data_IF_608020833621
#
_entry.id   IF_608020833621
#
_cell.length_a   1.000
_cell.length_b   1.000
_cell.length_c   1.000
_cell.angle_alpha   90.00
_cell.angle_beta   90.00
_cell.angle_gamma   90.00
#
_symmetry.space_group_name_H-M   'P 1'
#
loop_
_entity.id
_entity.type
_entity.pdbx_description
1 polymer ?
#
# COMPACT_ATOMS: atom_id res chain seq x y z
N UNK A 1 -2.08 22.89 -1.93
CA UNK A 1 -1.49 21.63 -2.89
C UNK A 1 -2.55 20.79 -2.70
N UNK A 2 -2.70 19.79 -3.96
CA UNK A 2 -3.86 19.47 -4.58
C UNK A 2 -2.75 18.07 -4.76
N UNK A 3 -4.00 17.46 -3.93
CA UNK A 3 -3.53 15.39 -3.70
C UNK A 3 -4.40 15.14 -5.16
N UNK A 4 -3.78 15.27 -5.98
CA UNK A 4 -5.17 14.19 -7.34
C UNK A 4 -4.32 13.09 -7.22
N UNK A 5 -5.24 12.01 -6.69
CA UNK A 5 -5.11 10.64 -6.79
C UNK A 5 -4.39 10.41 -8.17
N UNK A 6 -3.51 10.44 -8.63
CA UNK A 6 -3.05 9.74 -9.77
C UNK A 6 -3.47 8.26 -9.47
N UNK A 7 -3.68 7.41 -10.77
CA UNK A 7 -4.53 6.24 -10.28
C UNK A 7 -3.68 5.20 -10.61
N UNK A 8 -2.40 5.18 -10.18
CA UNK A 8 -1.40 4.24 -10.21
C UNK A 8 -0.66 4.32 -8.73
N UNK A 9 -0.74 4.54 -7.54
CA UNK A 9 0.30 4.28 -6.75
C UNK A 9 1.23 3.12 -6.83
N UNK A 10 2.64 3.30 -7.31
CA UNK A 10 3.39 2.28 -7.13
C UNK A 10 3.46 1.19 -5.86
N UNK A 11 3.64 0.00 -6.19
CA UNK A 11 3.86 -0.83 -4.68
C UNK A 11 4.67 0.28 -3.48
N UNK A 12 6.17 0.50 -4.01
CA UNK A 12 6.71 1.40 -3.20
C UNK A 12 5.78 2.75 -2.45
N UNK A 13 5.31 3.64 -3.21
CA UNK A 13 4.23 4.04 -2.20
C UNK A 13 3.27 3.66 -1.74
N UNK A 14 2.92 2.29 -1.37
CA UNK A 14 1.73 1.71 -0.73
C UNK A 14 2.07 1.18 0.21
N UNK A 15 3.56 0.82 0.12
CA UNK A 15 4.92 0.15 1.14
C UNK A 15 4.75 1.56 2.35
N UNK A 16 5.75 3.04 1.68
CA UNK A 16 5.67 3.39 2.17
C UNK A 16 4.58 4.32 3.57
N UNK A 17 3.12 4.07 2.87
CA UNK A 17 2.20 4.47 3.63
C UNK A 17 1.85 3.30 4.51
N UNK A 18 2.05 2.18 4.35
CA UNK A 18 1.84 1.16 5.78
C UNK A 18 2.97 1.35 6.68
N UNK A 19 4.29 1.69 6.16
CA UNK A 19 5.59 1.84 6.76
C UNK A 19 5.09 3.28 8.21
N UNK A 20 4.88 4.14 7.11
CA UNK A 20 4.14 5.40 8.22
C UNK A 20 2.90 4.95 8.86
N UNK A 21 1.72 4.12 8.69
CA UNK A 21 0.43 4.02 9.67
C UNK A 21 1.33 3.07 10.98
N UNK A 22 2.15 1.94 10.47
CA UNK A 22 2.95 1.13 11.46
C UNK A 22 3.83 1.92 12.50
N UNK A 23 4.26 2.76 12.22
CA UNK A 23 5.86 3.68 13.26
C UNK A 23 4.36 4.58 13.89
N UNK A 24 3.73 5.25 13.46
CA UNK A 24 2.75 6.19 14.47
C UNK A 24 2.59 5.49 15.18
N UNK A 25 2.06 4.28 15.11
CA UNK A 25 1.33 3.37 16.43
C UNK A 25 2.45 2.15 16.60
N UNK A 26 3.77 2.33 16.59
CA UNK A 26 4.74 1.81 16.66
C UNK A 26 4.84 1.24 18.33
N UNK A 27 4.14 0.40 19.39
CA UNK A 27 4.41 0.07 20.88
C UNK A 27 2.60 -0.03 20.81
N UNK A 28 1.93 -0.28 19.94
CA UNK A 28 0.56 -0.56 20.47
C UNK A 28 -0.06 -1.49 19.68
N UNK A 29 -1.13 -2.46 20.19
CA UNK A 29 -1.94 -3.25 19.27
C UNK A 29 -2.86 -2.45 18.51
N UNK A 30 -2.97 -2.73 17.76
CA UNK A 30 -3.42 -2.34 16.52
C UNK A 30 -5.30 -2.56 16.50
N UNK A 31 -6.15 -1.44 17.15
CA UNK A 31 -7.91 -1.77 17.12
C UNK A 31 -8.30 -2.74 15.87
N UNK A 32 -9.72 -3.49 16.04
CA UNK A 32 -9.99 -4.05 14.89
C UNK A 32 -10.36 -3.01 13.66
N UNK A 33 -10.66 -1.78 13.69
CA UNK A 33 -10.93 -0.71 12.65
C UNK A 33 -9.31 -0.48 11.99
N UNK A 34 -8.20 -0.60 12.69
CA UNK A 34 -6.83 -0.04 11.87
C UNK A 34 -6.70 -1.35 11.39
N UNK A 35 -7.00 -2.52 11.90
CA UNK A 35 -6.25 -4.10 11.59
C UNK A 35 -7.01 -4.49 10.35
N UNK A 36 -8.42 -3.29 10.05
CA UNK A 36 -8.99 -3.43 8.55
C UNK A 36 -8.55 -2.45 7.73
N UNK A 37 -7.98 -1.52 8.24
CA UNK A 37 -7.44 -0.49 7.56
C UNK A 37 -5.40 -0.84 7.18
N UNK A 38 -5.21 -1.28 7.73
CA UNK A 38 -3.85 -2.34 6.91
C UNK A 38 -4.07 -3.41 6.13
N UNK A 39 -5.39 -4.10 6.25
CA UNK A 39 -5.39 -4.96 5.76
C UNK A 39 -5.63 -4.69 4.17
N UNK A 40 -6.88 -3.80 3.89
CA UNK A 40 -6.98 -2.70 3.14
C UNK A 40 -5.93 -1.93 1.95
N UNK A 41 -4.98 -1.90 3.03
CA UNK A 41 -3.49 -0.75 2.82
C UNK A 41 -2.57 -2.26 1.74
N UNK A 42 -2.75 -3.19 2.98
CA UNK A 42 -2.04 -4.93 2.37
C UNK A 42 -2.13 -5.38 1.11
N UNK A 43 -3.66 -5.31 0.43
CA UNK A 43 -4.52 -5.88 -0.74
C UNK A 43 -4.12 -4.72 -1.63
N UNK A 44 -4.05 -3.59 -1.62
CA UNK A 44 -3.90 -2.61 -2.63
C UNK A 44 -2.18 -2.63 -3.30
N UNK A 45 -1.57 -3.21 -1.90
CA UNK A 45 -0.18 -3.36 -1.77
C UNK A 45 -0.28 -4.62 -3.01
N UNK A 46 -0.84 -5.76 -2.75
CA UNK A 46 -0.50 -6.81 -3.48
C UNK A 46 -0.83 -6.81 -4.32
N UNK A 47 -2.13 -6.01 -5.16
CA UNK A 47 -2.53 -6.38 -6.40
C UNK A 47 -1.76 -5.04 -7.07
N UNK A 48 -0.71 -3.88 -6.45
CA UNK A 48 -0.11 -3.29 -7.14
C UNK A 48 1.47 -3.80 -7.55
N UNK A 49 1.88 -4.87 -6.51
CA UNK A 49 2.85 -5.68 -6.58
C UNK A 49 2.59 -6.80 -8.05
N UNK A 50 1.42 -7.42 -8.19
CA UNK A 50 1.36 -8.52 -8.98
C UNK A 50 0.69 -7.76 -10.37
N UNK A 51 0.52 -6.45 -10.36
CA UNK A 51 -0.19 -5.56 -11.86
C UNK A 51 0.99 -5.10 -11.84
N UNK A 52 2.41 -4.75 -11.23
CA UNK A 52 3.91 -4.53 -12.16
C UNK A 52 4.29 -5.01 -12.67
N UNK A 53 4.93 -4.45 -13.67
CA UNK A 53 5.16 -5.05 -15.19
C UNK A 53 5.35 -6.68 -15.36
N UNK A 54 4.64 -6.75 -15.45
CA UNK A 54 4.78 -8.12 -16.33
C UNK A 54 5.92 -8.25 -17.15
N UNK A 55 7.23 -8.32 -17.05
CA UNK A 55 8.14 -8.83 -18.40
C UNK A 55 7.49 -9.70 -19.40
N UNK A 56 6.81 -9.63 -19.83
CA UNK A 56 5.76 -10.41 -20.96
C UNK A 56 5.51 -9.38 -21.53
N UNK A 57 5.50 -9.60 -23.31
CA UNK A 57 7.18 -10.33 -23.92
C UNK A 57 7.69 -9.10 -24.84
N UNK A 58 9.00 -8.85 -24.85
CA UNK A 58 9.92 -9.09 -25.79
C UNK A 58 10.17 -10.41 -26.45
N UNK A 59 9.39 -10.65 -27.99
CA UNK A 59 9.88 -11.38 -28.74
C UNK A 59 9.07 -11.66 -29.57
#
# INVERSE_FOLDING_TARGET
MAVTPDLTRSPEEINDAIRAFLAERRGRMLNGEERRAYERLRAEWLAAVRGGPCLTGQR
#
